data_IF_692976216781
#
_entry.id   IF_692976216781
#
_cell.length_a   1.000
_cell.length_b   1.000
_cell.length_c   1.000
_cell.angle_alpha   90.00
_cell.angle_beta   90.00
_cell.angle_gamma   90.00
#
_symmetry.space_group_name_H-M   'P 1'
#
loop_
_entity.id
_entity.type
_entity.pdbx_description
1 polymer ?
#
# COMPACT_ATOMS: atom_id res chain seq x y z
N UNK A 1 -3.89 3.55 7.48
CA UNK A 1 -3.27 2.47 8.35
C UNK A 1 -4.09 1.54 8.58
N UNK A 2 -5.39 1.01 8.77
CA UNK A 2 -6.11 -0.17 8.93
C UNK A 2 -6.11 -1.14 8.21
N UNK A 3 -6.18 -0.76 6.57
CA UNK A 3 -6.22 -1.36 5.57
C UNK A 3 -4.79 -2.14 5.31
N UNK A 4 -3.74 -1.73 5.68
CA UNK A 4 -2.81 -2.79 5.16
C UNK A 4 -1.63 -3.67 6.60
N UNK A 5 -2.53 -3.64 7.45
CA UNK A 5 -2.83 -3.91 8.51
C UNK A 5 -3.78 -5.09 8.74
N UNK A 6 -4.49 -4.99 8.65
CA UNK A 6 -5.80 -5.87 8.09
C UNK A 6 -5.73 -6.75 7.11
N UNK A 7 -5.28 -6.27 5.31
CA UNK A 7 -5.14 -7.04 4.26
C UNK A 7 -3.48 -8.21 5.09
N UNK A 8 -2.62 -7.77 5.44
CA UNK A 8 -1.62 -8.71 6.16
C UNK A 8 -1.84 -9.73 7.48
N UNK A 9 -3.25 -9.14 7.99
CA UNK A 9 -3.63 -10.16 8.72
C UNK A 9 -4.48 -11.22 7.95
N UNK A 10 -5.04 -11.36 7.50
CA UNK A 10 -6.05 -11.97 6.61
C UNK A 10 -5.16 -13.05 5.69
N UNK A 11 -3.65 -12.50 4.88
CA UNK A 11 -3.13 -13.34 4.12
C UNK A 11 -2.53 -14.16 5.05
N UNK A 12 -2.09 -14.17 6.03
CA UNK A 12 -1.36 -15.16 7.16
C UNK A 12 -2.13 -15.76 7.80
N UNK A 13 -3.43 -15.17 7.91
CA UNK A 13 -4.57 -15.84 8.85
C UNK A 13 -5.23 -17.14 7.71
N UNK A 14 -5.34 -16.79 6.16
CA UNK A 14 -5.98 -17.56 4.86
C UNK A 14 -5.29 -18.13 4.40
N UNK A 15 -3.71 -17.87 4.70
CA UNK A 15 -2.78 -18.86 3.88
C UNK A 15 -2.60 -17.96 2.30
N UNK A 16 -3.57 -17.27 1.87
CA UNK A 16 -3.56 -16.66 0.74
C UNK A 16 -2.31 -16.43 -0.24
N UNK A 17 -2.52 -16.85 -1.43
CA UNK A 17 -1.30 -16.57 -2.17
C UNK A 17 -1.40 -15.24 -2.67
N UNK A 18 -0.01 -14.85 -3.76
CA UNK A 18 -0.36 -13.31 -3.88
C UNK A 18 -1.67 -13.03 -5.08
N UNK A 19 -2.21 -13.99 -5.67
CA UNK A 19 -3.03 -13.76 -6.64
C UNK A 19 -3.77 -13.72 -5.75
N UNK A 20 -4.57 -14.99 -4.91
CA UNK A 20 -5.83 -15.07 -4.66
C UNK A 20 -6.00 -13.49 -3.53
N UNK A 21 -5.02 -12.88 -3.01
CA UNK A 21 -5.12 -11.14 -2.21
C UNK A 21 -5.47 -10.44 -3.39
N UNK A 22 -4.51 -10.07 -4.64
CA UNK A 22 -4.96 -9.33 -5.96
C UNK A 22 -6.34 -9.54 -5.77
N UNK A 23 -6.89 -10.55 -6.39
CA UNK A 23 -8.21 -10.95 -6.65
C UNK A 23 -9.10 -10.90 -6.15
N UNK A 24 -9.29 -11.35 -4.54
CA UNK A 24 -10.10 -10.61 -3.47
C UNK A 24 -10.13 -9.13 -3.32
N UNK A 25 -9.10 -8.78 -3.46
CA UNK A 25 -8.84 -6.63 -3.48
C UNK A 25 -9.52 -6.27 -4.29
N UNK A 26 -9.42 -6.59 -5.26
CA UNK A 26 -9.93 -6.02 -6.91
C UNK A 26 -11.53 -6.38 -6.70
N UNK A 27 -12.06 -7.48 -6.42
CA UNK A 27 -13.33 -8.11 -6.70
C UNK A 27 -14.48 -7.42 -5.76
N UNK A 28 -13.39 -7.61 -4.47
CA UNK A 28 -14.68 -7.03 -3.26
C UNK A 28 -14.27 -5.38 -3.06
N UNK A 29 -13.26 -4.64 -4.37
CA UNK A 29 -13.70 -3.40 -4.15
C UNK A 29 -14.99 -3.00 -5.35
N UNK A 30 -15.17 -3.59 -6.50
CA UNK A 30 -15.77 -3.50 -7.87
C UNK A 30 -17.59 -3.38 -6.76
N UNK A 31 -17.70 -3.66 -6.16
CA UNK A 31 -19.72 -3.58 -5.47
C UNK A 31 -19.34 -1.99 -4.58
N UNK A 32 -17.85 -1.96 -3.63
CA UNK A 32 -18.20 -1.11 -3.03
C UNK A 32 -17.85 0.39 -3.85
N UNK A 33 -16.97 0.35 -4.89
CA UNK A 33 -16.37 1.50 -6.01
C UNK A 33 -18.02 1.82 -6.41
N UNK A 34 -18.90 0.85 -7.10
CA UNK A 34 -19.75 1.02 -7.75
C UNK A 34 -20.71 1.77 -6.87
N UNK A 35 -21.32 1.56 -5.72
CA UNK A 35 -22.02 2.02 -4.55
C UNK A 35 -21.54 3.68 -4.34
N UNK A 36 -20.10 3.37 -4.14
CA UNK A 36 -19.87 4.89 -3.41
C UNK A 36 -20.04 6.33 -5.08
N UNK A 37 -19.91 5.57 -6.50
CA UNK A 37 -20.14 6.02 -7.23
C UNK A 37 -21.62 6.77 -7.57
N UNK A 38 -22.43 5.51 -7.18
CA UNK A 38 -23.89 5.91 -7.53
C UNK A 38 -23.97 6.99 -6.79
N UNK A 39 -23.65 7.41 -5.41
CA UNK A 39 -24.12 8.49 -4.30
C UNK A 39 -22.95 9.50 -4.07
N UNK A 40 -21.90 9.52 -4.90
CA UNK A 40 -21.42 10.74 -4.76
C UNK A 40 -21.05 10.94 -6.29
N UNK A 41 -21.02 10.96 -7.27
CA UNK A 41 -21.07 10.90 -8.86
C UNK A 41 -22.27 11.69 -9.06
N UNK A 42 -22.27 12.40 -10.04
CA UNK A 42 -23.18 13.14 -10.66
C UNK A 42 -23.44 12.15 -12.17
N UNK A 43 -24.63 11.41 -12.19
CA UNK A 43 -24.63 10.38 -13.05
C UNK A 43 -25.43 11.22 -14.39
N UNK A 44 -25.88 12.66 -14.19
CA UNK A 44 -26.61 13.32 -15.39
C UNK A 44 -26.40 13.13 -16.77
N UNK A 45 -26.77 13.31 -17.83
CA UNK A 45 -26.21 13.14 -19.62
C UNK A 45 -25.67 14.01 -19.82
N UNK A 46 -25.81 15.26 -18.92
CA UNK A 46 -24.73 16.75 -19.29
C UNK A 46 -23.53 16.54 -19.05
N UNK A 47 -23.29 15.48 -17.49
CA UNK A 47 -22.11 15.30 -17.14
C UNK A 47 -20.86 14.46 -17.65
N UNK A 48 -22.45 13.24 -18.18
CA UNK A 48 -21.49 11.79 -18.83
C UNK A 48 -21.05 12.86 -20.01
N UNK A 49 -21.78 13.91 -20.73
CA UNK A 49 -21.22 14.29 -22.55
C UNK A 49 -19.76 15.07 -22.25
N UNK A 50 -19.57 15.59 -21.15
CA UNK A 50 -18.79 16.67 -20.60
C UNK A 50 -17.59 16.10 -20.24
N UNK A 51 -17.68 14.53 -19.73
CA UNK A 51 -16.18 13.52 -19.24
C UNK A 51 -16.30 12.56 -20.67
N UNK A 52 -17.10 12.43 -21.57
CA UNK A 52 -17.39 11.31 -22.66
C UNK A 52 -17.40 11.97 -23.69
N UNK A 53 -16.81 13.09 -24.31
CA UNK A 53 -17.14 13.86 -25.69
C UNK A 53 -17.02 12.55 -26.69
N UNK A 54 -17.91 12.29 -27.35
CA UNK A 54 -17.69 11.49 -28.22
C UNK A 54 -16.17 11.45 -29.61
N UNK A 55 -15.82 12.49 -29.41
CA UNK A 55 -14.69 12.80 -30.40
C UNK A 55 -13.46 12.06 -29.70
N UNK A 56 -13.36 12.26 -28.48
CA UNK A 56 -11.90 11.97 -27.86
C UNK A 56 -12.91 10.21 -26.81
N UNK A 57 -13.98 9.76 -27.15
CA UNK A 57 -14.29 8.63 -26.45
C UNK A 57 -13.74 7.40 -26.18
N UNK A 58 -13.41 6.88 -27.03
CA UNK A 58 -12.12 5.86 -27.88
C UNK A 58 -11.06 5.99 -27.20
N UNK A 59 -10.42 6.86 -27.01
CA UNK A 59 -8.98 7.41 -26.60
C UNK A 59 -9.38 7.02 -24.75
N UNK A 60 -10.06 7.52 -24.17
CA UNK A 60 -10.25 7.86 -22.86
C UNK A 60 -10.93 6.23 -22.28
N UNK A 61 -11.46 5.02 -23.37
CA UNK A 61 -11.58 4.15 -22.48
C UNK A 61 -10.33 3.03 -22.73
N UNK A 62 -9.60 3.47 -24.15
CA UNK A 62 -8.33 3.05 -24.35
C UNK A 62 -7.85 3.70 -22.76
N UNK A 63 -7.61 4.80 -22.66
CA UNK A 63 -6.53 5.01 -21.69
C UNK A 63 -7.33 4.17 -20.07
N UNK A 64 -8.34 4.32 -19.59
CA UNK A 64 -8.71 3.57 -18.76
C UNK A 64 -8.47 1.85 -18.55
N UNK A 65 -8.71 1.34 -19.60
CA UNK A 65 -8.24 0.37 -19.64
C UNK A 65 -7.11 -0.34 -19.65
N UNK A 66 -6.08 0.98 -20.18
CA UNK A 66 -4.58 0.62 -19.95
C UNK A 66 -3.92 0.84 -18.83
N UNK A 67 -4.73 1.74 -17.68
CA UNK A 67 -4.68 2.51 -16.48
C UNK A 67 -4.67 1.37 -15.68
N UNK A 68 -6.15 0.81 -15.82
CA UNK A 68 -6.67 -0.39 -15.18
C UNK A 68 -5.89 -2.01 -15.37
N UNK A 69 -5.21 -1.91 -16.26
CA UNK A 69 -4.43 -3.01 -16.46
C UNK A 69 -2.97 -2.56 -15.72
N UNK A 70 -2.33 -1.27 -15.81
CA UNK A 70 -1.28 -1.04 -14.86
C UNK A 70 -1.98 -0.86 -13.23
N UNK A 71 -2.92 -0.72 -12.73
CA UNK A 71 -3.01 -1.18 -11.47
C UNK A 71 -3.26 -2.20 -10.92
N UNK A 72 -3.61 -3.23 -11.69
CA UNK A 72 -3.20 -4.70 -11.56
C UNK A 72 -2.24 -4.65 -11.32
N UNK A 73 -1.39 -4.54 -11.70
CA UNK A 73 0.27 -4.77 -11.72
C UNK A 73 0.77 -4.65 -10.29
N UNK A 74 0.21 -2.94 -10.14
CA UNK A 74 0.30 -2.43 -8.91
C UNK A 74 0.10 -3.12 -7.45
N UNK A 75 -1.11 -3.90 -7.97
CA UNK A 75 -2.19 -4.38 -6.67
C UNK A 75 -1.42 -5.25 -6.45
N UNK A 76 -0.78 -6.63 -7.52
CA UNK A 76 -0.40 -7.92 -7.09
C UNK A 76 0.94 -7.17 -6.39
N UNK A 77 2.19 -6.48 -7.09
CA UNK A 77 3.19 -6.12 -6.27
C UNK A 77 3.41 -6.03 -4.84
N UNK A 78 2.21 -4.72 -4.89
CA UNK A 78 1.44 -4.42 -3.69
C UNK A 78 1.28 -5.76 -2.48
N UNK A 79 0.61 -6.65 -2.90
CA UNK A 79 0.22 -7.81 -1.80
C UNK A 79 1.36 -8.27 -1.91
N UNK A 80 2.28 -8.80 -2.90
CA UNK A 80 3.29 -9.30 -2.87
C UNK A 80 4.36 -9.11 -1.81
N UNK A 81 4.34 -7.52 -1.85
CA UNK A 81 6.02 -6.67 -1.26
C UNK A 81 5.43 -6.92 0.44
N UNK A 82 3.93 -6.85 0.82
CA UNK A 82 3.12 -6.99 2.22
C UNK A 82 3.51 -8.28 2.55
N UNK A 83 3.31 -9.30 1.88
CA UNK A 83 3.38 -11.17 2.03
C UNK A 83 4.72 -11.08 2.38
N UNK A 84 6.12 -10.82 1.73
CA UNK A 84 7.74 -11.33 1.59
C UNK A 84 7.81 -10.70 3.00
N UNK A 85 7.31 -9.03 3.17
CA UNK A 85 8.55 -7.98 3.80
C UNK A 85 7.32 -7.63 5.31
N UNK A 86 6.31 -6.18 5.22
CA UNK A 86 5.87 -6.37 5.80
C UNK A 86 4.92 -4.98 5.92
N UNK A 87 3.52 -5.06 6.63
CA UNK A 87 2.89 -3.67 6.18
C UNK A 87 3.70 -2.49 6.89
N UNK A 88 4.60 -2.47 7.61
CA UNK A 88 5.57 -0.95 8.11
C UNK A 88 6.56 -0.84 6.74
N UNK A 89 7.33 -1.73 5.94
CA UNK A 89 8.08 -1.92 4.65
C UNK A 89 7.17 -1.34 3.47
N UNK A 90 6.33 -1.73 3.41
CA UNK A 90 5.49 -1.26 2.13
C UNK A 90 4.99 0.05 2.68
N UNK A 91 4.37 0.38 3.70
CA UNK A 91 3.75 1.81 3.61
C UNK A 91 5.29 3.11 3.63
N UNK A 92 6.44 2.33 3.93
CA UNK A 92 7.86 3.24 3.93
C UNK A 92 8.09 3.02 2.32
N UNK A 93 8.12 2.35 1.86
CA UNK A 93 8.37 2.31 0.00
C UNK A 93 7.42 3.05 -0.09
N UNK A 94 6.26 2.92 0.05
CA UNK A 94 4.94 4.14 -0.42
C UNK A 94 5.61 5.43 -0.41
N UNK A 95 6.21 5.68 0.72
CA UNK A 95 6.49 7.32 0.89
C UNK A 95 7.40 7.03 -0.12
N UNK A 96 8.42 6.35 0.06
CA UNK A 96 9.96 6.88 -0.78
C UNK A 96 9.85 7.21 -2.31
N UNK A 97 8.67 6.42 -2.67
CA UNK A 97 8.18 6.72 -4.08
C UNK A 97 7.44 7.67 -4.38
N UNK A 98 7.63 8.36 -3.49
CA UNK A 98 7.04 9.91 -3.74
C UNK A 98 7.77 10.64 -4.26
N UNK A 99 9.26 10.69 -3.36
CA UNK A 99 10.40 11.59 -3.46
C UNK A 99 10.96 11.82 -4.99
N UNK A 100 11.03 10.39 -5.97
CA UNK A 100 11.39 10.29 -7.42
C UNK A 100 10.32 10.96 -7.67
N UNK A 101 9.10 11.07 -8.02
CA UNK A 101 7.76 11.74 -8.16
C UNK A 101 7.81 13.08 -8.39
N UNK A 102 7.92 13.65 -7.34
CA UNK A 102 8.28 15.39 -6.77
C UNK A 102 9.38 15.66 -7.17
N UNK A 103 11.03 15.12 -7.34
CA UNK A 103 11.69 15.18 -7.92
C UNK A 103 11.93 15.60 -9.57
N UNK A 104 11.10 14.64 -10.04
CA UNK A 104 11.09 14.76 -11.92
C UNK A 104 9.93 16.10 -11.57
N UNK A 105 8.96 16.21 -10.59
CA UNK A 105 7.93 17.50 -10.75
C UNK A 105 8.88 18.40 -11.36
N UNK A 106 9.87 19.38 -9.83
CA UNK A 106 10.91 20.38 -10.24
C UNK A 106 11.46 20.04 -11.10
N UNK A 107 11.90 18.89 -11.56
CA UNK A 107 13.02 19.13 -13.01
C UNK A 107 12.33 19.59 -14.52
N UNK A 108 11.13 18.88 -14.51
CA UNK A 108 10.37 18.86 -16.02
C UNK A 108 9.42 19.95 -15.95
N UNK A 109 8.70 20.60 -14.38
CA UNK A 109 8.29 21.22 -14.19
C UNK A 109 8.53 22.72 -13.73
N UNK A 110 8.71 24.01 -14.23
CA UNK A 110 9.03 25.24 -13.87
C UNK A 110 8.66 25.71 -12.53
N UNK A 111 8.41 24.95 -11.56
CA UNK A 111 8.14 25.29 -10.19
C UNK A 111 9.01 25.57 -9.26
N UNK A 112 8.04 26.99 -8.52
CA UNK A 112 9.97 27.23 -8.00
C UNK A 112 10.55 26.46 -6.81
N UNK A 113 11.98 25.97 -7.52
CA UNK A 113 12.67 25.15 -6.10
C UNK A 113 12.79 26.05 -5.17
N UNK A 114 12.25 25.88 -4.06
CA UNK A 114 12.20 26.37 -2.58
C UNK A 114 13.48 25.72 -2.02
N UNK A 115 14.15 26.29 -1.20
CA UNK A 115 14.82 25.52 -0.27
C UNK A 115 14.60 24.58 0.64
N UNK A 116 13.07 24.80 1.28
CA UNK A 116 12.76 23.74 1.90
C UNK A 116 11.81 22.89 1.72
N UNK A 117 11.86 22.65 -0.02
CA UNK A 117 11.67 21.73 -0.76
C UNK A 117 12.29 21.01 -0.91
N UNK A 118 13.46 21.45 -1.69
CA UNK A 118 14.48 20.24 -1.71
C UNK A 118 15.41 19.59 -0.35
N UNK A 119 15.37 20.56 0.90
CA UNK A 119 15.72 20.02 2.29
C UNK A 119 14.61 18.77 2.53
N UNK A 120 13.65 18.87 2.72
CA UNK A 120 12.81 18.06 2.61
C UNK A 120 12.88 16.21 2.00
N UNK A 121 12.92 16.96 0.54
CA UNK A 121 13.29 15.59 -0.29
C UNK A 121 14.67 14.91 -0.32
N UNK A 122 15.46 15.54 0.01
CA UNK A 122 16.76 15.11 0.78
C UNK A 122 16.95 14.47 2.34
N UNK A 123 15.68 15.08 3.23
CA UNK A 123 15.47 14.22 4.55
C UNK A 123 14.83 13.42 4.52
N UNK A 124 14.16 12.92 3.34
CA UNK A 124 12.99 12.14 2.43
C UNK A 124 13.90 10.66 2.20
N UNK A 125 14.73 10.93 1.46
CA UNK A 125 16.11 9.99 1.30
C UNK A 125 17.13 9.36 1.92
N UNK A 126 17.46 10.57 3.32
CA UNK A 126 18.20 10.11 4.59
C UNK A 126 17.32 9.17 5.22
N UNK A 127 16.49 9.73 5.76
CA UNK A 127 15.11 8.85 6.80
C UNK A 127 14.81 7.45 5.88
N UNK A 128 14.92 6.86 4.37
CA UNK A 128 15.14 5.99 3.34
C UNK A 128 16.53 5.35 3.46
N UNK A 129 16.94 5.52 3.89
CA UNK A 129 18.44 4.69 3.52
C UNK A 129 18.49 4.36 5.37
N UNK A 130 18.79 5.10 6.17
CA UNK A 130 18.46 4.57 7.83
C UNK A 130 16.99 3.48 7.80
N UNK A 131 16.32 4.07 7.50
CA UNK A 131 15.65 2.64 7.73
C UNK A 131 15.86 1.35 6.49
N UNK A 132 16.29 0.97 5.56
CA UNK A 132 16.81 0.39 4.92
C UNK A 132 18.30 -0.09 6.14
N UNK A 133 18.76 0.63 6.62
CA UNK A 133 20.35 -0.13 7.11
C UNK A 133 19.35 -0.74 8.58
N UNK A 134 18.85 0.06 8.67
CA UNK A 134 18.10 -0.53 10.34
C UNK A 134 17.17 -1.91 9.79
N UNK A 135 16.36 -2.35 8.80
CA UNK A 135 16.15 -3.42 8.59
C UNK A 135 17.10 -4.50 8.21
N UNK A 136 18.28 -4.37 7.34
CA UNK A 136 19.51 -5.02 7.16
C UNK A 136 20.18 -5.84 8.37
N UNK A 137 20.28 -4.76 9.62
CA UNK A 137 21.01 -4.53 11.23
C UNK A 137 19.96 -5.89 11.67
N UNK A 138 18.10 -5.81 11.77
CA UNK A 138 17.55 -6.22 12.13
C UNK A 138 17.52 -7.89 11.32
N UNK A 139 18.06 -8.01 10.30
CA UNK A 139 17.67 -9.37 9.85
C UNK A 139 18.76 -10.17 9.92
N UNK A 140 20.02 -9.55 10.38
CA UNK A 140 21.49 -9.71 10.64
C UNK A 140 22.17 -9.84 12.21
N UNK A 141 21.01 -9.40 13.07
CA UNK A 141 21.15 -9.60 14.63
C UNK A 141 19.89 -10.71 14.99
N UNK A 142 20.68 -11.36 15.50
CA UNK A 142 19.85 -13.25 15.65
C UNK A 142 18.47 -12.34 16.86
N UNK A 143 17.98 -13.12 16.99
CA UNK A 143 16.81 -13.27 17.95
C UNK A 143 16.64 -12.10 19.23
N UNK A 144 16.39 -10.98 19.42
CA UNK A 144 15.50 -10.20 20.25
C UNK A 144 16.74 -10.05 21.67
N UNK A 145 17.56 -8.56 21.83
CA UNK A 145 18.10 -8.58 22.95
C UNK A 145 16.29 -8.47 23.78
N UNK A 146 16.14 -9.68 24.23
CA UNK A 146 14.98 -9.61 25.38
C UNK A 146 15.34 -8.30 26.39
N UNK A 147 14.47 -7.16 26.54
CA UNK A 147 14.20 -6.76 27.67
C UNK A 147 13.81 -7.49 28.77
N UNK A 148 14.97 -7.37 29.72
CA UNK A 148 14.75 -8.30 30.70
C UNK A 148 12.68 -7.87 31.78
N UNK A 149 12.11 -7.68 31.00
CA UNK A 149 10.56 -8.15 31.82
C UNK A 149 10.67 -9.26 32.29
N UNK A 150 10.74 -9.09 33.56
CA UNK A 150 10.61 -10.12 34.94
C UNK A 150 9.40 -10.99 34.11
N UNK A 151 9.65 -11.95 34.43
CA UNK A 151 8.88 -13.10 34.26
C UNK A 151 7.15 -12.86 34.94
N UNK A 152 6.60 -12.60 34.50
CA UNK A 152 5.10 -12.61 34.87
C UNK A 152 4.37 -13.88 34.10
N UNK A 153 4.16 -15.19 35.25
CA UNK A 153 3.67 -16.35 34.88
C UNK A 153 2.70 -16.12 34.02
N UNK A 154 2.94 -16.61 32.55
CA UNK A 154 1.82 -16.94 31.75
C UNK A 154 0.69 -18.07 32.20
N UNK A 155 -0.51 -17.36 33.02
CA UNK A 155 -2.28 -17.78 32.97
C UNK A 155 -2.03 -18.84 32.19
N UNK A 156 -2.50 -20.23 32.56
CA UNK A 156 -2.93 -21.28 31.89
C UNK A 156 -3.62 -21.04 30.64
N UNK A 157 -5.11 -20.02 31.12
CA UNK A 157 -5.65 -19.45 29.83
C UNK A 157 -5.28 -18.95 28.76
N UNK A 158 -4.07 -18.02 29.09
CA UNK A 158 -3.18 -18.07 27.80
C UNK A 158 -2.34 -18.97 26.81
N UNK A 159 -2.35 -19.96 27.42
CA UNK A 159 -1.87 -20.94 26.99
C UNK A 159 -2.80 -22.00 26.15
N UNK A 160 -4.06 -22.15 26.47
CA UNK A 160 -4.70 -22.70 26.15
C UNK A 160 -5.76 -22.04 25.04
N UNK A 161 -5.94 -20.48 24.51
CA UNK A 161 -5.83 -19.77 23.47
C UNK A 161 -4.95 -20.46 22.46
N UNK A 162 -4.00 -19.99 22.69
CA UNK A 162 -2.89 -20.33 22.19
C UNK A 162 -2.65 -21.90 21.39
N UNK A 163 -2.84 -23.00 22.05
CA UNK A 163 -3.10 -24.53 21.78
C UNK A 163 -4.48 -24.78 20.38
N UNK A 164 -5.41 -23.90 20.98
CA UNK A 164 -6.64 -24.00 19.79
C UNK A 164 -6.66 -23.47 19.18
N UNK A 165 -5.69 -22.58 18.55
CA UNK A 165 -5.09 -22.35 17.38
C UNK A 165 -4.55 -23.29 16.33
N UNK A 166 -3.85 -24.29 16.50
CA UNK A 166 -2.65 -25.16 16.42
C UNK A 166 -3.75 -26.56 16.39
N UNK A 167 -5.03 -26.55 16.33
CA UNK A 167 -5.56 -27.51 15.54
C UNK A 167 -6.61 -27.61 14.52
#
# INVERSE_FOLDING_TARGET
AAYVLGMRKRIKLTNFKDFDTMYYNNLLSIPILLLCSLFLENWSSANIAKNFPTERRNAIILAMVFSGLSSVFISYTSAWCVRVTSSTTYSMVGALNKLPIALSGLIFFDAPVTLPSVSAIAVGFVSGIVYALAKVRQSAGGPKTVLPTTQNPMSASSQSMRDSFKS
#
